data_IF_967670803710
#
_entry.id   IF_967670803710
#
_cell.length_a   1.000
_cell.length_b   1.000
_cell.length_c   1.000
_cell.angle_alpha   90.00
_cell.angle_beta   90.00
_cell.angle_gamma   90.00
#
_symmetry.space_group_name_H-M   'P 1'
#
loop_
_entity.id
_entity.type
_entity.pdbx_description
1 polymer ?
#
# COMPACT_ATOMS: atom_id res chain seq x y z
N UNK A 1 21.00 -2.34 8.95
CA UNK A 1 22.65 -1.67 9.71
C UNK A 1 22.02 -0.32 8.79
N UNK A 2 21.80 0.85 9.34
CA UNK A 2 21.75 1.76 8.38
C UNK A 2 23.17 2.12 8.37
N UNK A 3 23.45 2.46 7.18
CA UNK A 3 25.31 3.25 7.04
C UNK A 3 24.98 4.57 7.16
N UNK A 4 26.22 4.91 8.06
CA UNK A 4 25.99 6.49 8.52
C UNK A 4 27.44 6.75 7.81
N UNK A 5 28.35 6.39 7.12
CA UNK A 5 29.01 6.82 6.21
C UNK A 5 29.43 8.05 5.58
N UNK A 6 29.27 9.14 5.75
CA UNK A 6 29.12 10.70 4.93
C UNK A 6 29.34 10.86 3.80
N UNK A 7 30.21 10.03 3.12
CA UNK A 7 29.97 9.65 1.29
C UNK A 7 29.03 8.62 1.00
N UNK A 8 28.48 7.93 1.61
CA UNK A 8 27.19 7.45 1.66
C UNK A 8 25.70 8.02 1.56
N UNK A 9 25.74 9.28 2.25
CA UNK A 9 24.76 9.77 2.42
C UNK A 9 24.85 11.27 1.41
N UNK A 10 25.95 11.47 1.46
CA UNK A 10 25.70 12.57 -0.20
C UNK A 10 26.03 12.27 -1.16
N UNK A 11 25.93 10.35 -1.67
CA UNK A 11 26.08 9.92 -2.90
C UNK A 11 24.57 10.06 -3.02
N UNK A 12 23.48 9.21 -1.83
CA UNK A 12 22.42 9.12 -1.57
C UNK A 12 21.25 10.32 -1.83
N UNK A 13 21.90 11.76 -1.13
CA UNK A 13 21.43 13.33 -1.60
C UNK A 13 21.33 13.30 -2.94
N UNK A 14 22.50 13.23 -3.56
CA UNK A 14 22.79 13.50 -5.39
C UNK A 14 22.29 12.65 -5.81
N UNK A 15 21.33 11.33 -5.77
CA UNK A 15 20.58 10.70 -6.38
C UNK A 15 19.09 11.34 -6.18
N UNK A 16 18.91 12.18 -5.29
CA UNK A 16 17.60 12.29 -4.65
C UNK A 16 17.44 13.71 -5.72
N UNK A 17 18.48 14.61 -6.04
CA UNK A 17 18.56 15.66 -7.11
C UNK A 17 19.23 14.82 -8.05
N UNK A 18 19.40 14.31 -8.37
CA UNK A 18 19.81 14.26 -10.31
C UNK A 18 18.62 12.77 -10.63
N UNK A 19 18.25 12.02 -10.02
CA UNK A 19 17.24 11.12 -10.15
C UNK A 19 18.06 9.66 -9.85
N UNK A 20 17.55 8.90 -9.70
CA UNK A 20 18.46 7.30 -9.51
C UNK A 20 18.34 6.65 -11.20
N UNK A 21 19.52 6.08 -11.49
CA UNK A 21 19.79 5.45 -12.87
C UNK A 21 18.95 4.56 -12.93
N UNK A 22 18.84 4.51 -14.25
CA UNK A 22 18.06 3.26 -14.63
C UNK A 22 18.80 1.78 -14.47
N UNK A 23 17.66 1.02 -13.92
CA UNK A 23 18.16 -0.55 -13.39
C UNK A 23 18.33 -1.08 -14.26
N UNK A 24 19.08 -1.84 -14.77
CA UNK A 24 19.37 -2.86 -15.83
C UNK A 24 18.98 -4.10 -15.63
N UNK A 25 17.85 -4.35 -16.20
CA UNK A 25 16.96 -5.57 -15.95
C UNK A 25 17.38 -6.92 -16.76
N UNK A 26 18.20 -7.60 -15.77
CA UNK A 26 18.77 -8.66 -16.43
C UNK A 26 17.66 -9.62 -16.74
N UNK A 27 16.65 -10.31 -15.44
CA UNK A 27 15.88 -11.07 -15.93
C UNK A 27 14.88 -11.16 -14.57
N UNK A 28 13.93 -11.88 -14.73
CA UNK A 28 12.81 -12.24 -13.68
C UNK A 28 13.59 -12.84 -12.25
N UNK A 29 13.07 -12.36 -10.98
CA UNK A 29 13.58 -13.73 -10.02
C UNK A 29 12.35 -14.72 -10.40
N UNK A 30 13.13 -16.05 -10.03
CA UNK A 30 12.51 -17.53 -10.12
C UNK A 30 13.44 -18.10 -8.98
N UNK A 31 12.56 -19.16 -8.75
CA UNK A 31 13.46 -20.27 -7.70
C UNK A 31 14.39 -20.28 -8.02
N UNK A 32 15.27 -20.61 -9.10
CA UNK A 32 16.44 -20.73 -9.40
C UNK A 32 17.61 -19.88 -9.62
N UNK A 33 16.59 -18.64 -9.34
CA UNK A 33 17.33 -16.65 -9.48
C UNK A 33 16.69 -16.32 -8.46
N UNK A 34 17.51 -16.26 -7.11
CA UNK A 34 16.90 -14.97 -6.12
C UNK A 34 15.66 -15.01 -5.31
N UNK A 35 14.84 -16.38 -5.83
CA UNK A 35 13.40 -16.58 -4.71
C UNK A 35 13.96 -17.99 -4.08
N UNK A 36 14.02 -17.91 -2.73
CA UNK A 36 14.57 -19.05 -2.25
C UNK A 36 13.16 -19.90 -1.24
N UNK A 37 12.83 -21.13 -2.08
CA UNK A 37 11.78 -21.46 -1.62
C UNK A 37 12.25 -22.52 -0.44
N UNK A 38 11.12 -22.12 0.44
CA UNK A 38 11.21 -22.96 1.94
C UNK A 38 10.48 -24.40 1.89
N UNK A 39 11.14 -25.72 2.37
CA UNK A 39 10.29 -26.93 2.18
C UNK A 39 9.31 -26.66 3.58
N UNK A 40 8.69 -27.38 3.66
CA UNK A 40 7.86 -27.81 4.85
C UNK A 40 8.48 -28.38 6.42
N UNK A 41 9.71 -28.71 6.28
CA UNK A 41 10.87 -28.37 8.24
C UNK A 41 10.87 -26.42 8.10
N UNK A 42 11.20 -26.02 6.92
CA UNK A 42 11.44 -24.36 6.87
C UNK A 42 10.30 -23.66 7.15
N UNK A 43 9.17 -23.81 6.69
CA UNK A 43 7.81 -23.56 6.44
C UNK A 43 7.51 -23.55 7.70
N UNK A 44 7.44 -25.14 8.29
CA UNK A 44 7.09 -25.27 9.73
C UNK A 44 8.09 -23.85 10.87
N UNK A 45 9.26 -24.15 10.93
CA UNK A 45 10.22 -23.21 11.82
C UNK A 45 9.67 -21.59 11.63
N UNK A 46 9.89 -21.15 10.11
CA UNK A 46 8.95 -19.98 10.45
C UNK A 46 7.81 -19.07 10.98
N UNK A 47 7.17 -20.17 10.69
CA UNK A 47 5.28 -20.00 11.56
C UNK A 47 6.00 -19.96 12.95
N UNK A 48 6.58 -21.03 13.23
CA UNK A 48 7.10 -21.40 15.17
C UNK A 48 7.52 -20.33 15.14
N UNK A 49 8.79 -19.23 14.73
CA UNK A 49 9.59 -18.15 14.65
C UNK A 49 8.72 -16.77 14.82
N UNK A 50 8.01 -17.03 14.04
CA UNK A 50 6.56 -15.99 13.53
C UNK A 50 6.11 -15.57 14.59
N UNK A 51 4.95 -16.61 15.23
CA UNK A 51 3.97 -16.92 16.49
C UNK A 51 4.71 -16.77 17.85
N UNK A 52 5.92 -16.96 17.77
CA UNK A 52 6.93 -16.46 19.23
C UNK A 52 7.63 -15.51 19.10
N UNK A 53 7.43 -14.40 18.24
CA UNK A 53 8.16 -13.19 18.09
C UNK A 53 7.85 -12.40 19.11
N UNK A 54 9.02 -11.87 20.03
CA UNK A 54 8.27 -10.84 20.73
C UNK A 54 9.01 -9.88 20.83
N UNK A 55 8.24 -8.51 20.54
CA UNK A 55 8.98 -7.34 20.48
C UNK A 55 10.44 -6.84 20.89
N UNK A 56 11.26 -7.59 20.83
CA UNK A 56 12.78 -7.45 21.17
C UNK A 56 13.79 -6.83 20.37
N UNK A 57 13.28 -5.34 19.61
CA UNK A 57 13.75 -4.78 18.82
C UNK A 57 13.24 -4.98 17.37
N UNK A 58 12.48 -5.98 17.44
CA UNK A 58 11.84 -6.15 15.92
C UNK A 58 10.92 -5.04 15.46
N UNK A 59 10.66 -4.94 14.27
CA UNK A 59 9.95 -3.66 13.53
C UNK A 59 9.02 -4.15 12.31
N UNK A 60 7.76 -3.41 12.14
CA UNK A 60 7.07 -3.72 10.99
C UNK A 60 7.48 -2.85 9.99
N UNK A 61 7.74 -3.41 8.99
CA UNK A 61 8.16 -2.79 7.43
C UNK A 61 7.56 -2.43 6.97
N UNK A 62 6.68 -1.60 6.58
CA UNK A 62 5.44 -1.26 5.57
C UNK A 62 6.51 -0.32 4.42
N UNK A 63 6.26 -0.78 3.81
CA UNK A 63 7.24 -0.49 2.23
C UNK A 63 6.58 1.06 2.27
N UNK A 64 6.95 2.30 1.56
CA UNK A 64 7.01 3.63 1.79
C UNK A 64 5.77 3.63 0.66
N UNK A 65 4.77 3.42 0.48
CA UNK A 65 3.50 3.56 -0.59
C UNK A 65 3.86 4.90 -1.23
N UNK A 66 4.48 5.05 -2.71
CA UNK A 66 4.30 6.62 -3.36
C UNK A 66 2.70 7.03 -3.50
N UNK A 67 2.71 8.31 -3.28
CA UNK A 67 1.57 8.85 -4.13
C UNK A 67 0.31 7.92 -4.89
N UNK A 68 -0.61 8.10 -4.29
CA UNK A 68 -2.08 6.97 -4.76
C UNK A 68 -2.39 7.59 -6.41
N UNK A 69 -1.82 8.08 -7.01
CA UNK A 69 -1.67 8.55 -8.51
C UNK A 69 -1.45 7.14 -9.50
N UNK A 70 -1.01 6.81 -8.83
CA UNK A 70 -0.64 5.20 -10.13
C UNK A 70 -1.69 4.39 -9.88
N UNK A 71 -2.26 4.38 -8.28
CA UNK A 71 -3.44 3.22 -8.05
C UNK A 71 -4.67 3.64 -8.53
N UNK A 72 -4.85 5.32 -9.31
CA UNK A 72 -6.04 5.83 -9.64
C UNK A 72 -5.57 6.14 -11.42
N UNK A 73 -4.44 5.88 -11.60
CA UNK A 73 -4.28 6.29 -13.22
C UNK A 73 -5.36 6.21 -14.23
N UNK A 74 -6.30 4.95 -14.20
CA UNK A 74 -6.77 4.45 -15.58
C UNK A 74 -8.04 5.33 -14.94
N UNK A 75 -8.12 5.63 -13.87
CA UNK A 75 -9.50 6.39 -13.44
C UNK A 75 -9.06 8.20 -13.99
N UNK A 76 -8.06 8.30 -13.58
CA UNK A 76 -7.60 10.15 -14.47
C UNK A 76 -7.98 10.05 -15.74
N UNK A 77 -7.29 8.70 -16.33
CA UNK A 77 -7.41 8.41 -17.76
C UNK A 77 -9.06 8.62 -18.23
N UNK A 78 -9.85 7.67 -17.37
CA UNK A 78 -11.01 7.76 -17.88
C UNK A 78 -11.51 9.69 -17.63
N UNK A 79 -11.26 10.42 -16.96
CA UNK A 79 -11.66 11.67 -16.29
C UNK A 79 -11.94 12.31 -17.73
N UNK A 80 -10.66 12.18 -18.48
CA UNK A 80 -9.91 13.07 -19.88
C UNK A 80 -11.14 12.07 -20.70
N UNK A 81 -10.79 10.92 -21.33
CA UNK A 81 -11.52 9.96 -22.08
C UNK A 81 -12.42 8.70 -21.52
N UNK A 82 -13.39 9.08 -21.26
CA UNK A 82 -14.42 7.89 -20.60
C UNK A 82 -13.94 6.47 -20.98
N UNK A 83 -13.89 5.53 -20.25
CA UNK A 83 -13.20 4.35 -20.45
C UNK A 83 -13.80 3.20 -19.41
N UNK A 84 -13.61 1.85 -19.79
CA UNK A 84 -13.90 0.35 -18.76
C UNK A 84 -13.36 0.85 -17.38
N UNK A 85 -12.17 1.54 -16.39
CA UNK A 85 -12.04 1.88 -15.78
C UNK A 85 -13.16 2.79 -14.91
N UNK A 86 -13.65 3.25 -15.38
CA UNK A 86 -15.14 4.49 -15.04
C UNK A 86 -15.96 3.72 -14.99
N UNK A 87 -16.83 3.42 -15.97
CA UNK A 87 -17.89 2.41 -16.05
C UNK A 87 -17.76 1.54 -15.14
N UNK A 88 -16.64 0.47 -14.39
CA UNK A 88 -16.60 -0.49 -13.68
C UNK A 88 -16.76 0.21 -12.40
N UNK A 89 -15.98 1.26 -12.06
CA UNK A 89 -16.16 2.03 -11.03
C UNK A 89 -17.28 2.67 -9.94
N UNK A 90 -18.04 3.09 -11.53
CA UNK A 90 -19.58 3.42 -11.65
C UNK A 90 -20.46 2.59 -11.31
N UNK A 91 -20.35 0.94 -11.94
CA UNK A 91 -21.31 0.16 -11.32
C UNK A 91 -21.23 -0.68 -9.90
N UNK A 92 -20.06 -0.55 -9.47
CA UNK A 92 -19.54 -1.00 -8.41
C UNK A 92 -19.58 -0.08 -7.34
N UNK A 93 -19.56 1.16 -7.18
CA UNK A 93 -18.97 2.43 -6.29
C UNK A 93 -19.64 2.12 -4.84
N UNK A 94 -20.76 1.47 -4.99
CA UNK A 94 -21.60 0.94 -3.77
C UNK A 94 -20.25 -0.20 -2.61
N UNK A 95 -20.03 -0.98 -3.44
CA UNK A 95 -18.98 -2.08 -2.92
C UNK A 95 -18.08 -1.77 -1.93
N UNK A 96 -17.80 -0.68 -2.81
CA UNK A 96 -15.71 -0.30 -2.18
C UNK A 96 -16.34 0.42 -0.61
N UNK A 97 -15.24 0.26 0.14
CA UNK A 97 -15.21 0.85 1.82
C UNK A 97 -15.00 2.12 1.64
N UNK A 98 -14.74 3.35 0.90
CA UNK A 98 -14.96 4.59 1.05
C UNK A 98 -16.99 5.24 0.47
N UNK A 99 -17.73 4.46 0.06
CA UNK A 99 -18.58 4.96 -0.49
C UNK A 99 -19.71 5.19 0.37
N UNK A 100 -20.05 6.83 0.38
CA UNK A 100 -21.51 6.71 0.89
C UNK A 100 -22.32 7.66 0.20
N UNK A 101 -23.52 7.69 0.41
CA UNK A 101 -24.48 8.25 -0.38
C UNK A 101 -24.18 10.01 -0.90
N UNK A 102 -23.54 10.39 0.66
CA UNK A 102 -23.13 11.94 0.84
C UNK A 102 -22.23 12.07 -0.16
N UNK A 103 -21.80 11.45 -0.61
CA UNK A 103 -20.50 12.06 -1.34
C UNK A 103 -20.37 11.78 -2.98
N UNK A 104 -21.24 10.52 -2.92
CA UNK A 104 -21.40 10.10 -4.53
C UNK A 104 -23.21 9.65 -4.81
N UNK A 105 -23.38 10.72 -5.84
CA UNK A 105 -24.66 11.35 -5.62
C UNK A 105 -24.84 9.94 -7.18
N UNK A 106 -24.11 9.21 -7.99
CA UNK A 106 -24.12 8.42 -8.83
C UNK A 106 -24.07 9.13 -10.28
N UNK A 107 -23.15 10.11 -10.62
CA UNK A 107 -22.52 11.03 -11.42
C UNK A 107 -21.17 11.63 -10.85
N UNK A 108 -20.71 11.55 -12.14
CA UNK A 108 -18.88 11.82 -12.25
C UNK A 108 -18.77 11.30 -10.97
N UNK A 109 -18.38 10.03 -10.79
CA UNK A 109 -18.25 8.90 -9.23
C UNK A 109 -16.32 8.95 -9.43
N UNK A 110 -15.92 9.30 -10.41
CA UNK A 110 -14.68 9.38 -11.16
C UNK A 110 -14.00 10.85 -10.05
N UNK A 111 -14.70 12.34 -10.85
CA UNK A 111 -14.67 13.40 -10.21
C UNK A 111 -14.36 13.40 -8.60
N UNK A 112 -15.66 12.55 -8.01
CA UNK A 112 -16.05 12.59 -6.56
C UNK A 112 -15.19 11.72 -5.59
N UNK A 113 -14.33 10.88 -6.50
CA UNK A 113 -13.25 10.00 -6.00
C UNK A 113 -11.86 10.78 -5.66
N UNK A 114 -11.37 11.51 -6.74
CA UNK A 114 -10.08 12.03 -6.85
C UNK A 114 -10.34 13.63 -6.92
N UNK A 115 -11.43 14.25 -6.89
CA UNK A 115 -10.79 15.73 -7.06
C UNK A 115 -11.01 16.50 -5.96
N UNK A 116 -10.96 17.58 -5.56
CA UNK A 116 -11.14 18.53 -4.23
C UNK A 116 -12.42 18.57 -3.76
N UNK A 117 -13.28 18.42 -4.61
CA UNK A 117 -14.81 18.62 -3.59
C UNK A 117 -15.09 17.37 -3.50
N UNK A 118 -14.61 16.18 -3.67
CA UNK A 118 -15.08 14.85 -2.85
C UNK A 118 -14.05 14.73 -2.17
N UNK A 119 -13.69 12.77 -2.41
CA UNK A 119 -12.56 12.65 -1.20
C UNK A 119 -11.10 12.78 -1.49
N UNK A 120 -10.89 13.73 -2.73
CA UNK A 120 -9.24 13.75 -3.29
C UNK A 120 -8.11 12.73 -2.68
N UNK A 121 -8.81 11.68 -2.91
CA UNK A 121 -7.39 10.72 -3.30
C UNK A 121 -6.80 10.25 -3.70
N UNK A 122 -6.90 11.40 -5.45
CA UNK A 122 -5.62 11.80 -6.49
C UNK A 122 -4.42 12.25 -5.53
N UNK A 123 -4.59 13.14 -4.68
CA UNK A 123 -3.63 13.76 -3.79
C UNK A 123 -3.13 13.24 -2.40
N UNK A 124 -4.04 12.14 -2.39
CA UNK A 124 -3.69 11.62 -0.55
C UNK A 124 -2.48 10.57 -0.62
N UNK A 125 -1.67 10.61 0.74
CA UNK A 125 -0.91 8.93 0.71
C UNK A 125 -2.03 7.98 0.96
N UNK A 126 -1.46 6.96 -0.02
CA UNK A 126 -2.58 5.60 0.33
C UNK A 126 -3.11 5.18 1.31
N UNK A 127 -1.87 5.32 2.67
CA UNK A 127 -2.25 4.91 3.75
C UNK A 127 -3.46 5.69 4.14
N UNK A 128 -4.22 7.01 4.14
CA UNK A 128 -4.81 7.17 4.03
C UNK A 128 -6.55 7.13 3.79
N UNK A 129 -6.38 5.91 2.62
CA UNK A 129 -7.79 5.81 1.89
C UNK A 129 -8.03 4.94 2.60
N UNK A 130 -9.93 5.25 2.95
CA UNK A 130 -10.64 4.12 2.94
C UNK A 130 -10.71 2.26 2.30
N UNK A 131 -10.13 1.66 3.38
CA UNK A 131 -9.56 0.29 2.40
C UNK A 131 -10.60 -1.09 2.62
N UNK A 132 -10.72 -1.25 3.72
CA UNK A 132 -11.67 -2.08 3.99
C UNK A 132 -13.22 -1.86 5.08
N UNK A 133 -14.05 -2.47 5.30
CA UNK A 133 -15.03 -2.03 5.61
C UNK A 133 -15.88 -3.55 5.99
N UNK A 134 -15.73 -3.37 7.47
CA UNK A 134 -16.02 -4.94 8.47
C UNK A 134 -17.57 -4.84 9.02
N UNK A 135 -17.96 -5.96 9.00
CA UNK A 135 -19.05 -6.17 8.86
C UNK A 135 -20.39 -5.49 9.97
N UNK A 136 -19.85 -5.36 11.20
CA UNK A 136 -20.34 -4.17 12.13
C UNK A 136 -20.37 -2.92 11.75
N UNK A 137 -20.05 -2.24 10.56
CA UNK A 137 -20.13 -1.01 9.65
C UNK A 137 -19.06 -0.23 10.07
N UNK A 138 -17.80 -0.76 10.33
CA UNK A 138 -16.35 0.28 10.99
C UNK A 138 -15.69 0.30 9.55
N UNK A 139 -15.13 1.56 9.25
CA UNK A 139 -14.41 1.19 7.97
C UNK A 139 -12.96 1.81 8.16
N UNK A 140 -11.76 1.04 8.05
CA UNK A 140 -10.37 1.48 8.34
C UNK A 140 -9.47 2.21 7.24
N UNK A 141 -8.95 2.63 7.32
CA UNK A 141 -7.69 3.21 6.37
C UNK A 141 -6.44 2.19 6.18
N UNK A 142 -5.90 2.06 4.89
CA UNK A 142 -5.20 0.82 4.65
C UNK A 142 -3.86 1.71 5.78
N UNK A 143 -3.89 2.23 6.47
CA UNK A 143 -2.73 2.69 7.63
C UNK A 143 -3.27 2.30 9.17
N UNK A 144 -4.36 2.34 9.13
CA UNK A 144 -5.31 1.64 10.28
C UNK A 144 -4.78 -0.01 10.25
N UNK A 145 -5.63 -0.67 9.38
CA UNK A 145 -4.99 -2.02 8.59
C UNK A 145 -3.80 -2.25 9.15
N UNK A 146 -3.06 -1.82 8.88
CA UNK A 146 -1.34 -1.71 9.26
C UNK A 146 -1.40 -2.10 10.55
N UNK A 147 -1.78 -1.05 11.49
CA UNK A 147 -1.66 -0.62 13.20
C UNK A 147 -1.83 -2.45 13.81
N UNK A 148 -3.31 -2.37 12.80
CA UNK A 148 -4.32 -3.68 13.93
C UNK A 148 -3.38 -5.11 13.88
N UNK A 149 -2.94 -5.00 12.06
CA UNK A 149 -1.97 -6.33 12.06
C UNK A 149 -0.76 -5.99 12.66
N UNK A 150 -0.18 -4.96 12.83
CA UNK A 150 1.16 -4.54 13.40
C UNK A 150 0.93 -5.59 15.18
N UNK A 151 -0.44 -5.28 15.51
CA UNK A 151 -0.29 -5.59 17.01
C UNK A 151 -0.58 -6.91 17.14
N UNK A 152 -1.30 -7.52 15.99
CA UNK A 152 -1.29 -9.43 16.28
C UNK A 152 -0.13 -9.73 16.55
N UNK A 153 1.31 -9.46 15.48
CA UNK A 153 2.41 -10.04 15.23
C UNK A 153 3.99 -9.30 15.73
N UNK A 154 3.51 -8.46 16.88
CA UNK A 154 4.26 -7.44 17.85
C UNK A 154 3.73 -6.94 18.82
N UNK A 155 3.20 -8.95 19.53
CA UNK A 155 2.71 -8.40 21.07
C UNK A 155 4.15 -8.56 21.99
N UNK A 156 3.95 -8.05 23.03
CA UNK A 156 4.61 -8.66 24.60
C UNK A 156 3.82 -8.98 25.50
N UNK A 157 4.76 -9.35 26.49
CA UNK A 157 4.35 -10.45 27.27
C UNK A 157 2.99 -9.60 28.41
N UNK A 158 2.41 -8.48 28.06
CA UNK A 158 1.67 -7.81 28.81
C UNK A 158 0.62 -7.16 27.85
N UNK A 159 0.58 -7.88 26.57
CA UNK A 159 -0.52 -7.37 25.34
C UNK A 159 0.01 -6.69 24.55
#
# INVERSE_FOLDING_TARGET
>A
MIQRDPKTIEAQLERFRTGFPWMDIVAPATPQRGIRVLDDAAVAYATEYADRAQVAGKCKFVPASGAASRMFKDIFAGLEQRNAAIETLEARIKEFAFYTPEVFDGKNIGEQLLGPEGLGYGAKPKGVLKFHRYPDGEVRTALAEHLVEGQEYMRNADG
#
